data_IF_802045401015
#
_entry.id   IF_802045401015
#
_cell.length_a   1.000
_cell.length_b   1.000
_cell.length_c   1.000
_cell.angle_alpha   90.00
_cell.angle_beta   90.00
_cell.angle_gamma   90.00
#
_symmetry.space_group_name_H-M   'P 1'
#
loop_
_entity.id
_entity.type
_entity.pdbx_description
1 polymer ?
#
# COMPACT_ATOMS: atom_id res chain seq x y z
N UNK A 1 1.34 -16.21 24.08
CA UNK A 1 1.91 -15.68 23.02
C UNK A 1 2.26 -14.13 24.13
N UNK A 2 3.51 -13.50 23.60
CA UNK A 2 3.21 -12.03 24.01
C UNK A 2 2.64 -11.33 23.67
N UNK A 3 2.28 -9.91 24.87
CA UNK A 3 1.42 -8.76 24.02
C UNK A 3 1.87 -8.04 22.73
N UNK A 4 1.06 -7.15 22.32
CA UNK A 4 2.16 -6.43 21.76
C UNK A 4 2.96 -5.06 22.31
N UNK A 5 2.23 -4.98 24.08
CA UNK A 5 3.23 -4.46 24.97
C UNK A 5 4.28 -4.50 25.39
N UNK A 6 4.36 -6.13 25.84
CA UNK A 6 5.59 -7.11 26.49
C UNK A 6 6.76 -6.72 25.17
N UNK A 7 5.87 -7.28 23.98
CA UNK A 7 6.84 -7.24 22.98
C UNK A 7 7.83 -5.89 22.33
N UNK A 8 7.05 -4.56 22.62
CA UNK A 8 7.39 -3.31 22.49
C UNK A 8 8.23 -2.75 23.65
N UNK A 9 8.03 -3.27 24.92
CA UNK A 9 8.85 -3.14 25.89
C UNK A 9 10.22 -3.96 25.54
N UNK A 10 10.50 -4.88 25.28
CA UNK A 10 11.71 -6.11 24.69
C UNK A 10 12.65 -5.02 23.59
N UNK A 11 11.63 -3.99 22.68
CA UNK A 11 12.41 -3.66 21.64
C UNK A 11 12.94 -2.05 22.12
N UNK A 12 11.78 -1.83 22.45
CA UNK A 12 12.39 -0.06 23.40
C UNK A 12 13.53 0.29 24.01
N UNK A 13 14.46 -0.77 24.24
CA UNK A 13 15.48 -0.64 24.30
C UNK A 13 16.86 -0.78 23.38
N UNK A 14 16.64 -1.26 21.96
CA UNK A 14 17.21 -0.78 21.02
C UNK A 14 17.40 0.26 20.17
N UNK A 15 18.68 0.90 19.94
CA UNK A 15 19.19 1.98 19.29
C UNK A 15 18.42 2.50 18.10
N UNK A 16 18.39 3.47 18.09
CA UNK A 16 17.22 4.63 16.97
C UNK A 16 17.44 3.35 15.45
N UNK A 17 18.51 3.28 15.51
CA UNK A 17 18.71 2.70 13.85
C UNK A 17 18.41 1.20 13.94
N UNK A 18 18.45 0.28 14.87
CA UNK A 18 18.14 -0.98 14.83
C UNK A 18 16.14 -1.15 15.33
N UNK A 19 15.60 -0.19 15.57
CA UNK A 19 13.98 0.19 15.80
C UNK A 19 13.81 0.13 14.55
N UNK A 20 14.36 0.94 13.54
CA UNK A 20 14.20 1.44 12.03
C UNK A 20 14.22 0.02 11.81
N UNK A 21 15.26 -0.90 11.67
CA UNK A 21 15.69 -2.09 10.65
C UNK A 21 14.23 -3.13 10.89
N UNK A 22 14.12 -3.03 12.44
CA UNK A 22 13.27 -4.03 13.03
C UNK A 22 11.85 -3.62 12.18
N UNK A 23 11.36 -1.98 12.55
CA UNK A 23 10.44 -1.81 11.82
C UNK A 23 9.88 -2.53 10.11
N UNK A 24 11.22 -2.15 9.47
CA UNK A 24 11.11 -2.19 7.89
C UNK A 24 10.88 -3.42 7.55
N UNK A 25 11.62 -4.73 8.36
CA UNK A 25 11.32 -6.21 8.18
C UNK A 25 9.95 -6.51 8.78
N UNK A 26 9.24 -5.82 9.92
CA UNK A 26 8.14 -6.16 9.93
C UNK A 26 7.11 -5.92 9.00
N UNK A 27 6.97 -4.93 8.30
CA UNK A 27 6.51 -3.99 7.60
C UNK A 27 6.79 -4.89 5.85
N UNK A 28 7.70 -5.33 5.84
CA UNK A 28 7.53 -6.11 4.85
C UNK A 28 7.12 -7.13 4.84
N UNK A 29 7.28 -8.29 5.94
CA UNK A 29 6.61 -9.39 6.45
C UNK A 29 4.75 -9.64 6.10
N UNK A 30 4.45 -8.10 6.18
CA UNK A 30 3.02 -7.57 6.23
C UNK A 30 2.69 -7.27 4.64
N UNK A 31 4.13 -6.80 3.82
CA UNK A 31 3.67 -6.67 2.44
C UNK A 31 4.10 -7.35 1.71
N UNK A 32 3.17 -9.29 1.75
CA UNK A 32 3.47 -10.25 1.65
C UNK A 32 2.43 -10.63 0.73
N UNK A 33 2.87 -10.09 -1.16
CA UNK A 33 2.20 -10.12 -2.75
C UNK A 33 1.08 -11.33 -2.68
N UNK A 34 0.11 -10.64 -2.81
CA UNK A 34 -1.03 -12.23 -2.50
C UNK A 34 -1.58 -12.24 -3.79
N UNK A 35 -1.16 -12.90 -4.63
CA UNK A 35 -1.32 -13.06 -6.09
C UNK A 35 -2.75 -13.48 -6.62
N UNK A 36 -3.67 -13.91 -5.80
CA UNK A 36 -5.11 -13.70 -6.08
C UNK A 36 -5.78 -12.53 -6.07
N UNK A 37 -5.05 -11.64 -4.90
CA UNK A 37 -5.87 -10.28 -5.04
C UNK A 37 -5.16 -9.75 -6.31
N UNK A 38 -3.35 -9.71 -6.83
CA UNK A 38 -3.30 -9.32 -7.28
C UNK A 38 -3.56 -9.67 -8.90
N UNK A 39 -4.25 -10.88 -8.98
CA UNK A 39 -5.47 -11.17 -10.14
C UNK A 39 -6.52 -10.75 -10.43
N UNK A 40 -6.86 -10.26 -9.54
CA UNK A 40 -8.36 -9.37 -9.32
C UNK A 40 -8.40 -7.92 -9.20
N UNK A 41 -7.14 -7.27 -8.77
CA UNK A 41 -6.47 -6.01 -9.63
C UNK A 41 -5.86 -6.05 -10.82
N UNK A 42 -5.42 -6.78 -11.19
CA UNK A 42 -5.38 -7.07 -13.00
C UNK A 42 -6.29 -6.87 -14.02
N UNK A 43 -7.21 -7.50 -13.44
CA UNK A 43 -8.46 -7.99 -14.60
C UNK A 43 -9.22 -6.29 -14.55
N UNK A 44 -9.60 -6.00 -12.84
CA UNK A 44 -10.13 -4.58 -13.08
C UNK A 44 -9.40 -3.70 -13.63
N UNK A 45 -8.18 -3.39 -13.46
CA UNK A 45 -7.14 -2.25 -14.57
C UNK A 45 -7.44 -2.51 -15.76
N UNK A 46 -7.33 -3.70 -15.87
CA UNK A 46 -7.41 -4.53 -18.32
C UNK A 46 -9.23 -3.60 -18.43
N UNK A 47 -10.10 -4.17 -17.40
CA UNK A 47 -11.48 -3.89 -17.73
C UNK A 47 -11.71 -1.93 -17.62
N UNK A 48 -11.52 -1.24 -17.09
CA UNK A 48 -11.11 0.20 -16.74
C UNK A 48 -10.39 0.83 -17.80
N UNK A 49 -8.92 -0.05 -18.32
CA UNK A 49 -8.57 0.95 -19.80
C UNK A 49 -9.41 0.52 -20.79
N UNK A 50 -10.40 -0.69 -20.75
CA UNK A 50 -10.60 -0.86 -22.32
C UNK A 50 -12.21 -0.05 -22.21
N UNK A 51 -12.63 0.30 -20.94
CA UNK A 51 -13.82 1.46 -20.81
C UNK A 51 -13.46 2.48 -20.97
N UNK A 52 -12.03 3.22 -21.01
CA UNK A 52 -11.69 4.10 -20.84
C UNK A 52 -11.13 4.55 -22.35
N UNK A 53 -10.60 3.77 -22.94
CA UNK A 53 -10.03 3.88 -24.49
C UNK A 53 -12.00 3.36 -25.45
N UNK A 54 -12.78 2.71 -24.83
CA UNK A 54 -14.34 3.14 -25.82
C UNK A 54 -14.93 4.43 -25.59
N UNK A 55 -14.76 5.31 -24.49
CA UNK A 55 -15.29 6.29 -24.05
C UNK A 55 -16.50 6.09 -23.22
N UNK A 56 -16.32 5.00 -22.85
CA UNK A 56 -17.60 4.12 -21.85
C UNK A 56 -17.41 4.81 -20.08
N UNK A 57 -16.02 5.06 -20.07
CA UNK A 57 -15.71 5.93 -18.51
C UNK A 57 -15.60 7.17 -18.65
N UNK A 58 -16.50 7.95 -17.56
CA UNK A 58 -16.06 8.89 -17.34
C UNK A 58 -15.04 9.27 -16.42
N UNK A 59 -14.23 10.87 -16.99
CA UNK A 59 -12.85 10.62 -16.60
C UNK A 59 -13.13 12.30 -15.87
N UNK A 60 -12.06 13.28 -15.40
CA UNK A 60 -11.68 14.01 -14.86
C UNK A 60 -10.60 14.21 -15.79
N UNK A 61 -10.43 15.84 -16.02
CA UNK A 61 -8.90 16.55 -16.72
C UNK A 61 -7.92 16.42 -14.92
N UNK A 62 -6.58 15.96 -15.79
CA UNK A 62 -5.25 16.12 -14.84
C UNK A 62 -5.68 17.85 -14.60
N UNK A 63 -6.25 19.05 -14.92
CA UNK A 63 -6.24 20.24 -14.61
C UNK A 63 -7.18 20.10 -13.27
N UNK A 64 -8.18 19.62 -12.98
CA UNK A 64 -9.19 19.39 -12.02
C UNK A 64 -8.69 18.90 -10.86
N UNK A 65 -7.92 17.48 -11.00
CA UNK A 65 -7.42 16.79 -10.12
C UNK A 65 -6.14 17.83 -9.44
N UNK A 66 -5.12 18.28 -10.50
CA UNK A 66 -4.41 19.03 -9.82
C UNK A 66 -4.56 20.35 -8.84
N UNK A 67 -5.81 20.80 -8.83
CA UNK A 67 -6.40 22.19 -8.23
C UNK A 67 -6.20 21.84 -6.87
N UNK A 68 -6.62 20.86 -6.20
CA UNK A 68 -6.26 20.43 -4.47
C UNK A 68 -4.63 21.27 -4.51
N UNK A 69 -4.04 21.04 -5.04
CA UNK A 69 -2.66 20.56 -4.73
C UNK A 69 -1.80 22.60 -5.24
N UNK A 70 -2.50 23.48 -5.46
CA UNK A 70 -2.74 24.61 -5.78
C UNK A 70 -2.51 25.55 -4.55
#
# INVERSE_FOLDING_TARGET
MLSSQELYQQVSHLPPLEKLRLAELLLADLDTPNPEIDAIWREEAQKRWKAYKAGEQKTVSYEAVMQKYK
#
